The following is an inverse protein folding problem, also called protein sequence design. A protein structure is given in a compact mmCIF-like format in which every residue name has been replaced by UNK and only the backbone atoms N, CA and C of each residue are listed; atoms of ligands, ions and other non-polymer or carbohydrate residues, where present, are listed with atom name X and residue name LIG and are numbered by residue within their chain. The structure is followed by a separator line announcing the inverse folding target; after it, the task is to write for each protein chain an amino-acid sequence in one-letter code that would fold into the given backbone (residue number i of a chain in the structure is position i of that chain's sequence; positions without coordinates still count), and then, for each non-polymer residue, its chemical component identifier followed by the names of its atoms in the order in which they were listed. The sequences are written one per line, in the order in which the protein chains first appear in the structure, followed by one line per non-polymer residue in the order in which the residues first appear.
data_IF_811087158378
#
_entry.id   IF_811087158378
#
_cell.length_a   1.000
_cell.length_b   1.000
_cell.length_c   1.000
_cell.angle_alpha   90.00
_cell.angle_beta   90.00
_cell.angle_gamma   90.00
#
_symmetry.space_group_name_H-M   'P 1'
#
loop_
_entity.id
_entity.type
_entity.pdbx_description
1 polymer ?
#
# COMPACT_ATOMS: atom_id res chain seq x y z
N UNK A 1 46.38 -0.52 -59.71
CA UNK A 1 45.65 0.22 -58.30
C UNK A 1 44.87 -0.57 -58.17
N UNK A 2 44.84 -0.67 -56.78
CA UNK A 2 43.92 -1.70 -56.10
C UNK A 2 43.07 -0.54 -54.94
N UNK A 3 41.92 -1.60 -55.16
CA UNK A 3 41.06 -1.26 -54.92
C UNK A 3 40.70 -1.43 -53.18
N UNK A 4 40.21 0.45 -52.12
CA UNK A 4 40.35 0.14 -50.96
C UNK A 4 38.97 -0.47 -50.41
N UNK A 5 40.13 -1.88 -48.97
CA UNK A 5 39.22 -2.22 -48.14
C UNK A 5 38.46 -1.28 -47.58
N UNK A 6 36.77 -1.09 -47.44
CA UNK A 6 36.23 -0.35 -46.34
C UNK A 6 35.81 -1.21 -45.50
N UNK A 7 36.45 -0.74 -44.55
CA UNK A 7 36.32 -1.74 -42.54
C UNK A 7 34.77 -1.59 -42.63
N UNK A 8 34.21 -2.79 -42.15
CA UNK A 8 32.72 -2.75 -41.72
C UNK A 8 32.75 -1.95 -40.30
N UNK A 9 31.62 -1.70 -40.00
CA UNK A 9 31.42 -0.53 -38.69
C UNK A 9 30.93 -1.77 -37.40
N UNK A 10 32.12 -1.36 -36.41
CA UNK A 10 31.97 -2.18 -34.97
C UNK A 10 30.34 -2.55 -34.75
N UNK A 11 29.69 -4.02 -34.78
CA UNK A 11 28.70 -4.27 -34.76
C UNK A 11 28.19 -4.06 -33.75
N UNK A 12 27.17 -3.39 -33.05
CA UNK A 12 26.14 -3.36 -32.41
C UNK A 12 25.50 -4.75 -31.50
N UNK A 13 26.33 -4.95 -30.36
CA UNK A 13 25.93 -6.52 -29.60
C UNK A 13 24.11 -6.39 -29.20
N UNK A 14 23.88 -7.15 -30.12
CA UNK A 14 22.01 -7.89 -29.61
C UNK A 14 22.27 -7.90 -28.65
N UNK A 15 21.54 -7.56 -27.22
CA UNK A 15 21.41 -8.74 -26.49
C UNK A 15 19.93 -9.11 -26.72
N UNK A 16 19.89 -10.57 -26.46
CA UNK A 16 18.67 -11.41 -26.75
C UNK A 16 17.89 -10.97 -25.62
N UNK A 17 16.40 -10.65 -25.42
CA UNK A 17 15.60 -10.51 -24.83
C UNK A 17 15.34 -11.17 -23.80
N UNK A 18 15.67 -12.33 -24.40
CA UNK A 18 15.49 -13.62 -22.86
C UNK A 18 16.68 -13.62 -22.30
N UNK A 19 17.71 -13.22 -22.31
CA UNK A 19 18.92 -12.68 -21.72
C UNK A 19 18.67 -11.25 -20.61
N UNK A 20 18.03 -10.11 -21.00
CA UNK A 20 17.43 -9.13 -20.06
C UNK A 20 16.46 -9.34 -19.06
N UNK A 21 15.33 -10.53 -19.61
CA UNK A 21 14.26 -10.70 -18.44
C UNK A 21 15.11 -11.86 -17.56
N UNK A 22 16.14 -12.87 -18.08
CA UNK A 22 16.21 -13.58 -16.86
C UNK A 22 17.25 -12.63 -16.01
N UNK A 23 17.95 -11.65 -16.50
CA UNK A 23 18.69 -10.37 -15.55
C UNK A 23 17.72 -9.74 -14.21
N UNK A 24 16.68 -9.31 -15.30
CA UNK A 24 15.82 -8.64 -14.00
C UNK A 24 15.53 -9.50 -13.28
N UNK A 25 15.10 -10.58 -13.50
CA UNK A 25 14.48 -11.41 -12.66
C UNK A 25 15.66 -11.84 -11.69
N UNK A 26 16.66 -12.05 -11.89
CA UNK A 26 17.84 -12.55 -10.81
C UNK A 26 17.86 -11.48 -10.11
N UNK A 27 18.04 -9.96 -10.31
CA UNK A 27 18.95 -8.86 -9.70
C UNK A 27 17.00 -8.47 -8.78
N UNK A 28 16.13 -9.17 -9.31
CA UNK A 28 14.63 -9.03 -8.41
C UNK A 28 15.00 -10.00 -7.22
N UNK A 29 15.28 -10.78 -7.49
CA UNK A 29 15.22 -12.15 -6.14
C UNK A 29 15.96 -11.61 -5.13
N UNK A 30 16.97 -10.97 -5.62
CA UNK A 30 18.37 -10.60 -4.34
C UNK A 30 18.08 -9.67 -3.84
N UNK A 31 16.93 -8.50 -4.38
CA UNK A 31 16.51 -7.43 -3.97
C UNK A 31 15.53 -7.68 -2.69
N UNK A 32 15.01 -8.46 -3.11
CA UNK A 32 13.75 -8.93 -2.66
C UNK A 32 14.07 -10.27 -1.32
N UNK A 33 15.30 -10.85 -1.50
CA UNK A 33 15.56 -11.37 -0.37
C UNK A 33 16.66 -10.75 0.29
N UNK A 34 17.40 -9.72 0.10
CA UNK A 34 17.79 -8.25 0.77
C UNK A 34 16.97 -7.98 1.55
N UNK A 35 15.50 -7.49 0.97
CA UNK A 35 14.32 -6.63 1.54
C UNK A 35 13.45 -7.59 2.84
N UNK A 36 13.65 -8.66 2.96
CA UNK A 36 12.97 -9.68 3.92
C UNK A 36 13.66 -9.89 5.07
N UNK A 37 15.58 -9.57 4.70
CA UNK A 37 16.14 -9.92 5.78
C UNK A 37 16.42 -8.61 6.93
N UNK A 38 16.73 -8.75 8.07
CA UNK A 38 16.70 -7.55 9.12
C UNK A 38 18.63 -7.19 8.97
N UNK A 39 19.31 -7.36 7.87
CA UNK A 39 20.79 -6.84 7.84
C UNK A 39 21.45 -7.63 6.46
N UNK A 40 22.45 -7.67 6.58
CA UNK A 40 23.53 -7.57 5.44
C UNK A 40 23.77 -9.04 5.33
N UNK A 41 23.84 -9.64 3.71
CA UNK A 41 23.99 -10.93 3.76
C UNK A 41 25.01 -11.33 2.51
N UNK A 42 25.61 -12.63 2.44
CA UNK A 42 26.59 -12.93 1.96
C UNK A 42 26.47 -13.46 0.09
N UNK A 43 27.53 -13.14 -0.74
CA UNK A 43 26.65 -13.87 -1.97
C UNK A 43 26.10 -15.82 -2.18
N UNK A 44 26.94 -15.91 -0.96
CA UNK A 44 26.54 -17.37 -0.79
C UNK A 44 25.13 -18.03 0.15
N UNK A 45 25.17 -16.98 1.19
CA UNK A 45 23.76 -16.90 1.37
C UNK A 45 22.37 -16.29 0.47
N UNK A 46 22.56 -15.34 -0.50
CA UNK A 46 21.80 -15.06 -1.23
C UNK A 46 21.54 -15.88 -2.25
N UNK A 47 22.63 -16.59 -2.53
CA UNK A 47 22.49 -18.17 -3.38
C UNK A 47 21.77 -18.81 -2.89
N UNK A 48 22.15 -19.35 -1.52
CA UNK A 48 21.18 -20.53 -1.31
C UNK A 48 19.81 -19.94 -0.76
N UNK A 49 19.70 -18.75 -0.26
CA UNK A 49 18.01 -18.42 0.11
C UNK A 49 17.18 -18.02 -1.50
N UNK A 50 17.80 -17.55 -2.80
CA UNK A 50 17.22 -17.65 -3.97
C UNK A 50 16.95 -18.45 -4.61
N UNK A 51 17.77 -19.86 -4.12
CA UNK A 51 18.12 -21.11 -4.91
C UNK A 51 18.87 -20.77 -6.37
N UNK A 52 19.35 -19.15 -6.51
CA UNK A 52 19.74 -18.73 -7.81
C UNK A 52 21.63 -19.39 -7.86
N UNK A 53 21.86 -20.00 -8.97
CA UNK A 53 23.68 -20.51 -9.43
C UNK A 53 24.52 -19.33 -8.59
N UNK A 54 25.37 -19.25 -7.67
CA UNK A 54 26.57 -18.82 -7.18
C UNK A 54 26.96 -17.73 -8.35
N UNK A 55 27.47 -18.44 -9.83
CA UNK A 55 27.83 -17.26 -10.73
C UNK A 55 27.07 -16.20 -10.86
N UNK A 56 26.01 -16.59 -10.74
CA UNK A 56 24.54 -15.49 -11.48
C UNK A 56 24.03 -14.95 -10.48
N UNK A 57 24.50 -15.05 -9.20
CA UNK A 57 24.24 -13.90 -8.02
C UNK A 57 25.40 -13.22 -7.86
N UNK A 58 26.66 -14.05 -8.24
CA UNK A 58 28.31 -12.66 -7.87
C UNK A 58 28.15 -12.02 -8.97
N UNK A 59 27.56 -12.03 -10.85
CA UNK A 59 27.13 -11.00 -11.51
C UNK A 59 26.10 -10.43 -11.32
N UNK A 60 25.22 -10.70 -10.65
CA UNK A 60 23.99 -9.97 -10.32
C UNK A 60 24.37 -9.23 -9.27
N UNK A 61 24.99 -9.33 -8.25
CA UNK A 61 25.50 -8.71 -7.06
C UNK A 61 26.49 -7.38 -7.51
N UNK A 62 27.38 -7.39 -8.40
CA UNK A 62 28.68 -7.14 -8.79
C UNK A 62 27.68 -6.15 -9.94
N UNK A 63 26.62 -5.94 -10.52
CA UNK A 63 25.67 -5.34 -11.27
C UNK A 63 25.34 -3.93 -10.24
N UNK A 64 24.35 -4.74 -9.50
CA UNK A 64 23.22 -4.12 -8.67
C UNK A 64 24.84 -3.14 -7.68
N UNK A 65 25.72 -3.63 -7.16
CA UNK A 65 26.97 -2.77 -6.73
C UNK A 65 27.33 -1.50 -7.96
N UNK A 66 27.75 -1.80 -8.51
CA UNK A 66 28.10 -1.15 -10.04
C UNK A 66 26.78 0.25 -10.46
N UNK A 67 25.92 0.04 -10.33
CA UNK A 67 24.66 0.74 -9.83
C UNK A 67 24.13 1.16 -8.55
N UNK A 68 25.19 0.67 -8.02
CA UNK A 68 25.11 1.95 -6.24
C UNK A 68 23.50 1.37 -5.76
N UNK A 69 22.72 0.02 -5.99
CA UNK A 69 22.01 -0.19 -5.39
C UNK A 69 22.11 -1.29 -3.98
N UNK A 70 23.29 -2.15 -3.97
CA UNK A 70 23.91 -2.80 -3.06
C UNK A 70 25.32 -2.08 -2.84
N UNK A 71 25.72 -2.32 -1.38
CA UNK A 71 27.32 -1.52 -1.33
C UNK A 71 27.71 -2.58 0.08
N UNK A 72 29.06 -3.17 -0.24
CA UNK A 72 29.57 -3.52 0.98
C UNK A 72 30.34 -3.16 2.10
N UNK A 73 29.19 -3.95 2.45
CA UNK A 73 29.19 -3.39 4.24
C UNK A 73 30.53 -3.89 5.28
N UNK A 74 31.38 -4.90 4.55
CA UNK A 74 32.73 -5.55 5.37
C UNK A 74 32.63 -6.40 4.88
N UNK A 75 33.17 -7.11 5.64
CA UNK A 75 33.78 -8.35 5.61
C UNK A 75 32.70 -9.54 7.24
N UNK A 76 32.43 -10.91 6.62
CA UNK A 76 32.16 -11.21 8.00
C UNK A 76 33.16 -11.89 9.04
N UNK A 77 32.96 -11.66 9.77
CA UNK A 77 33.41 -11.82 11.42
C UNK A 77 33.40 -13.31 11.75
N UNK A 78 34.29 -14.28 12.31
CA UNK A 78 33.81 -14.83 13.43
C UNK A 78 33.88 -16.51 12.48
N UNK A 79 34.21 -17.00 11.10
CA UNK A 79 34.46 -18.01 10.58
C UNK A 79 35.27 -18.03 9.96
N UNK A 80 35.97 -19.17 10.44
CA UNK A 80 37.93 -20.38 9.77
C UNK A 80 37.31 -19.87 8.04
N UNK A 81 38.21 -19.47 7.23
CA UNK A 81 37.95 -19.57 5.91
C UNK A 81 38.20 -18.09 5.10
N UNK A 82 37.84 -18.38 4.28
CA UNK A 82 38.00 -17.29 3.21
C UNK A 82 36.68 -15.74 3.64
N UNK A 83 37.52 -14.46 3.77
CA UNK A 83 36.75 -13.89 4.00
C UNK A 83 35.39 -13.35 3.25
N UNK A 84 33.80 -13.84 3.42
CA UNK A 84 33.03 -13.53 2.75
C UNK A 84 32.28 -11.82 3.07
N UNK A 85 32.34 -10.93 1.72
CA UNK A 85 31.61 -9.84 2.19
C UNK A 85 30.53 -9.92 2.21
N UNK A 86 29.72 -8.85 3.09
CA UNK A 86 28.57 -8.72 3.66
C UNK A 86 27.93 -7.63 2.49
N UNK A 87 26.96 -7.52 1.56
CA UNK A 87 26.30 -6.48 0.99
C UNK A 87 25.37 -6.07 1.90
N UNK A 88 24.58 -4.88 1.86
CA UNK A 88 23.11 -4.13 2.16
C UNK A 88 22.77 -3.33 0.95
N UNK A 89 21.48 -3.41 1.15
CA UNK A 89 20.91 -1.49 0.13
C UNK A 89 22.28 -0.54 0.89
N UNK A 90 22.24 0.15 -0.80
CA UNK A 90 23.20 1.25 -0.39
C UNK A 90 22.48 2.41 -0.13
N UNK A 91 22.64 3.18 1.23
CA UNK A 91 22.19 4.55 1.73
C UNK A 91 21.48 5.23 0.80
N UNK A 92 22.07 5.49 -0.46
CA UNK A 92 21.89 6.23 -1.47
C UNK A 92 20.87 6.30 -2.39
N UNK A 93 20.14 4.85 -2.13
CA UNK A 93 19.25 4.06 -3.26
C UNK A 93 18.04 5.06 -3.19
N UNK A 94 17.46 5.81 -2.11
CA UNK A 94 16.64 6.61 -2.16
C UNK A 94 15.77 5.93 -1.15
N UNK A 95 14.62 6.98 -0.89
CA UNK A 95 13.61 6.27 -0.32
C UNK A 95 11.95 6.63 -0.99
N UNK A 96 11.01 6.18 -0.12
CA UNK A 96 9.54 6.27 -0.91
C UNK A 96 9.13 7.11 0.20
N UNK A 97 7.94 7.65 -0.37
CA UNK A 97 6.72 8.53 0.85
C UNK A 97 5.68 8.02 0.46
N UNK A 98 4.96 8.46 1.67
CA UNK A 98 3.05 7.72 1.25
C UNK A 98 2.46 9.31 1.93
N UNK A 99 1.32 9.76 1.12
CA UNK A 99 0.49 10.87 1.43
C UNK A 99 -0.61 10.56 2.36
N UNK A 100 -1.33 10.20 3.27
CA UNK A 100 -2.56 10.17 3.43
C UNK A 100 -3.43 11.57 3.53
N UNK A 101 -4.10 11.73 3.29
CA UNK A 101 -5.22 12.99 2.95
C UNK A 101 -6.27 12.87 3.29
N UNK A 102 -7.08 13.17 4.62
CA UNK A 102 -7.85 13.01 5.55
C UNK A 102 -8.66 14.46 5.54
N UNK A 103 -9.73 15.02 5.56
CA UNK A 103 -10.64 15.90 5.88
C UNK A 103 -10.29 16.90 6.74
N UNK A 104 -9.37 15.83 8.21
CA UNK A 104 -9.78 16.58 9.15
C UNK A 104 -7.94 16.51 9.36
N UNK A 105 -6.96 15.56 8.39
CA UNK A 105 -5.59 15.98 8.66
C UNK A 105 -4.99 15.58 6.82
N UNK A 106 -3.59 16.16 7.03
CA UNK A 106 -2.63 15.48 5.93
C UNK A 106 -1.65 14.75 6.77
N UNK A 107 -1.01 13.63 6.56
CA UNK A 107 -0.16 13.12 6.92
C UNK A 107 0.69 12.49 6.01
N UNK A 108 2.39 12.68 6.15
CA UNK A 108 3.06 12.49 5.33
C UNK A 108 3.98 11.48 5.90
N UNK A 109 4.57 10.01 5.44
CA UNK A 109 5.13 9.33 5.75
C UNK A 109 6.40 8.62 4.90
N UNK A 110 7.84 8.31 5.42
CA UNK A 110 8.83 8.50 4.57
C UNK A 110 9.29 6.94 5.00
N UNK A 111 9.88 5.96 4.53
CA UNK A 111 10.54 4.89 4.33
C UNK A 111 11.52 4.53 3.48
N UNK A 112 12.37 3.58 4.05
CA UNK A 112 13.41 2.71 2.92
C UNK A 112 12.65 1.79 2.15
N UNK A 113 13.52 1.42 1.27
CA UNK A 113 13.55 0.34 0.24
C UNK A 113 13.42 -1.07 1.08
N UNK A 114 13.90 -1.02 2.30
CA UNK A 114 13.78 -1.96 3.01
C UNK A 114 12.18 -2.08 3.99
N UNK A 115 11.73 -1.29 3.88
CA UNK A 115 9.99 -1.10 4.15
C UNK A 115 10.51 -0.58 5.94
N UNK A 116 11.36 0.18 6.31
CA UNK A 116 11.20 0.62 7.68
C UNK A 116 10.98 2.13 7.37
N UNK A 117 9.89 2.44 8.34
CA UNK A 117 9.29 3.61 8.54
C UNK A 117 10.74 4.76 8.87
N UNK A 118 10.76 5.74 8.44
CA UNK A 118 11.84 6.90 8.77
C UNK A 118 11.11 7.97 9.75
N UNK A 119 10.14 8.38 8.92
CA UNK A 119 9.95 9.69 9.21
C UNK A 119 8.51 9.66 9.27
N UNK A 120 7.30 10.45 10.39
CA UNK A 120 6.19 10.91 10.22
C UNK A 120 6.20 12.37 10.31
N UNK A 121 5.42 12.85 9.43
CA UNK A 121 5.38 14.25 9.61
C UNK A 121 3.48 14.78 9.59
N UNK A 122 3.17 15.42 10.51
CA UNK A 122 0.98 16.20 10.48
C UNK A 122 1.77 17.34 9.66
N UNK A 123 0.61 17.42 8.91
CA UNK A 123 0.51 18.68 8.57
C UNK A 123 -1.20 19.31 8.33
N UNK A 124 -1.28 20.61 8.08
CA UNK A 124 -2.86 21.31 7.83
C UNK A 124 -3.66 20.07 7.17
N UNK A 125 -4.78 20.22 7.40
CA UNK A 125 -5.99 19.81 6.61
C UNK A 125 -5.95 20.49 5.47
N UNK A 126 -6.78 20.27 4.06
CA UNK A 126 -7.22 20.89 2.98
C UNK A 126 -8.60 21.50 3.60
N UNK A 127 -8.72 22.87 3.20
CA UNK A 127 -9.47 23.80 3.76
C UNK A 127 -11.22 22.93 2.48
N UNK A 128 -10.87 23.05 1.44
CA UNK A 128 -11.66 22.51 0.67
C UNK A 128 -11.24 21.91 -0.50
N UNK A 129 -11.94 21.50 -1.40
CA UNK A 129 -10.79 20.45 -2.45
C UNK A 129 -9.92 20.57 -3.66
N UNK A 130 -10.13 21.70 -4.00
CA UNK A 130 -9.92 22.87 -4.26
C UNK A 130 -8.22 23.01 -3.70
N UNK A 131 -7.77 22.50 -2.47
CA UNK A 131 -6.75 22.98 -1.70
C UNK A 131 -5.91 21.63 -1.51
N UNK A 132 -6.66 19.96 -1.76
CA UNK A 132 -5.91 19.29 -1.72
C UNK A 132 -4.54 19.38 -2.23
N UNK A 133 -4.89 19.61 -3.60
CA UNK A 133 -3.55 19.48 -4.33
C UNK A 133 -2.33 20.21 -3.91
N UNK A 134 -3.03 21.48 -3.44
CA UNK A 134 -1.38 22.20 -2.94
C UNK A 134 -0.98 21.85 -1.39
N UNK A 135 -2.16 20.75 -1.02
CA UNK A 135 -1.66 20.06 0.73
C UNK A 135 -0.56 18.98 0.19
N UNK A 136 -0.80 18.65 -1.18
CA UNK A 136 -0.09 17.32 -1.28
C UNK A 136 0.96 17.81 -1.65
N UNK A 137 1.03 18.94 -2.08
CA UNK A 137 2.76 19.34 -3.32
C UNK A 137 3.57 19.91 -1.90
N UNK A 138 3.11 20.25 -0.93
CA UNK A 138 3.60 21.17 0.46
C UNK A 138 3.99 20.04 1.24
N UNK A 139 3.65 19.02 1.75
CA UNK A 139 3.81 17.42 1.77
C UNK A 139 4.95 17.15 0.99
N UNK A 140 4.70 16.55 0.32
CA UNK A 140 5.91 16.40 -1.05
C UNK A 140 7.03 17.09 -1.42
N UNK A 141 7.36 18.41 -1.05
CA UNK A 141 8.11 19.44 -1.84
C UNK A 141 9.08 19.11 0.03
N UNK A 142 8.69 19.33 1.21
CA UNK A 142 9.23 19.17 2.20
C UNK A 142 9.97 17.99 2.42
N UNK A 143 9.36 16.43 2.14
CA UNK A 143 10.18 15.57 2.13
C UNK A 143 11.21 15.38 1.27
N UNK A 144 10.72 16.30 0.06
CA UNK A 144 11.74 16.02 -0.72
C UNK A 144 13.44 16.93 -0.60
N UNK A 145 12.83 17.78 -0.18
CA UNK A 145 14.06 19.16 0.33
C UNK A 145 15.05 18.32 1.24
N UNK A 146 14.06 17.81 2.78
CA UNK A 146 14.54 16.94 3.64
C UNK A 146 15.44 15.62 3.39
N UNK A 147 15.08 14.64 2.24
CA UNK A 147 15.91 13.55 1.90
C UNK A 147 16.74 13.65 0.85
N UNK A 148 16.69 14.57 -0.28
CA UNK A 148 17.37 14.75 -1.38
C UNK A 148 19.13 15.69 -0.75
N UNK A 149 18.56 16.27 0.42
CA UNK A 149 19.87 17.40 1.07
C UNK A 149 20.90 16.22 1.64
N UNK A 150 20.03 14.73 2.11
CA UNK A 150 20.59 13.41 2.69
C UNK A 150 21.20 12.61 1.70
N UNK A 151 20.81 12.87 0.21
CA UNK A 151 21.65 12.16 -0.57
C UNK A 151 20.62 10.80 -0.97
N UNK A 152 19.37 11.11 -0.68
CA UNK A 152 18.33 10.31 -0.64
C UNK A 152 17.06 10.38 -1.54
N UNK A 153 17.43 10.10 -2.71
CA UNK A 153 16.21 10.85 -3.36
C UNK A 153 15.10 10.12 -3.42
N UNK A 154 13.89 10.95 -3.34
CA UNK A 154 12.64 10.29 -3.94
C UNK A 154 12.58 9.39 -4.87
N UNK A 155 11.76 8.17 -4.66
CA UNK A 155 11.72 7.22 -5.77
C UNK A 155 10.78 6.79 -6.49
N UNK A 156 9.33 6.81 -5.47
CA UNK A 156 8.11 6.72 -5.53
C UNK A 156 7.06 7.33 -4.31
N UNK A 157 5.99 7.77 -5.11
CA UNK A 157 5.23 8.45 -3.88
C UNK A 157 3.58 7.38 -4.10
N UNK A 158 2.85 7.02 -2.58
CA UNK A 158 1.71 7.20 -3.02
C UNK A 158 0.66 7.85 -2.16
N UNK A 159 -0.67 7.93 -2.61
CA UNK A 159 -1.34 8.55 -2.10
C UNK A 159 -2.47 8.11 -1.69
N UNK A 160 -2.24 7.83 -0.04
CA UNK A 160 -3.78 7.73 0.53
C UNK A 160 -5.08 8.48 0.35
N UNK A 161 -6.31 8.29 -0.23
CA UNK A 161 -7.55 9.27 -0.25
C UNK A 161 -8.27 8.73 0.02
N UNK A 162 -10.05 9.22 0.92
CA UNK A 162 -10.76 8.85 1.35
C UNK A 162 -12.18 8.65 0.33
N UNK A 163 -10.92 8.75 -1.26
CA UNK A 163 -12.42 8.40 -2.19
C UNK A 163 -11.93 6.82 -3.03
N UNK A 164 -12.57 6.64 -3.79
CA UNK A 164 -12.70 5.56 -5.06
C UNK A 164 -11.00 6.07 -6.19
N UNK A 165 -10.37 5.04 -6.82
CA UNK A 165 -10.04 5.65 -7.40
C UNK A 165 -10.30 4.51 -8.69
N UNK A 166 -10.40 5.34 -9.63
CA UNK A 166 -10.72 4.26 -10.97
C UNK A 166 -9.42 3.57 -11.30
N UNK A 167 -9.37 1.92 -11.77
CA UNK A 167 -8.19 1.82 -11.95
C UNK A 167 -7.38 1.88 -13.44
N UNK A 168 -8.83 2.03 -14.50
CA UNK A 168 -8.14 2.28 -15.54
C UNK A 168 -7.15 3.40 -15.73
N UNK A 169 -8.36 4.70 -15.06
CA UNK A 169 -7.66 6.33 -15.31
C UNK A 169 -6.27 6.64 -14.46
N UNK A 170 -6.34 5.98 -12.95
CA UNK A 170 -5.29 6.18 -12.32
C UNK A 170 -6.05 7.28 -11.27
N UNK A 171 -7.07 8.04 -11.72
CA UNK A 171 -7.92 9.10 -11.08
C UNK A 171 -8.88 8.97 -10.21
N UNK A 172 -9.16 10.09 -9.09
CA UNK A 172 -10.15 10.07 -7.99
C UNK A 172 -11.27 10.16 -8.61
N UNK A 173 -12.27 9.14 -8.48
CA UNK A 173 -13.96 9.28 -8.55
C UNK A 173 -14.69 10.27 -8.11
N UNK A 174 -15.46 10.57 -8.81
CA UNK A 174 -16.40 12.09 -8.48
C UNK A 174 -17.89 11.02 -7.49
N UNK A 175 -18.40 10.90 -6.61
CA UNK A 175 -19.02 10.86 -5.80
C UNK A 175 -20.29 11.73 -5.31
N UNK A 176 -21.36 11.24 -6.37
CA UNK A 176 -22.35 12.25 -5.97
C UNK A 176 -22.75 12.60 -4.15
N UNK A 177 -22.21 13.41 -4.03
CA UNK A 177 -22.65 13.89 -2.13
C UNK A 177 -21.34 13.50 -1.76
N UNK A 178 -20.52 12.90 -2.19
CA UNK A 178 -19.12 12.65 -1.46
C UNK A 178 -18.69 14.40 -1.02
N UNK A 179 -18.34 14.25 0.29
CA UNK A 179 -17.99 15.51 0.99
C UNK A 179 -16.72 16.19 1.15
N UNK A 180 -15.21 14.97 0.49
CA UNK A 180 -14.46 14.88 -0.44
C UNK A 180 -14.10 15.26 -1.73
N UNK A 181 -13.50 16.32 -2.14
CA UNK A 181 -13.40 16.76 -3.55
C UNK A 181 -13.29 15.57 -4.70
N UNK A 182 -14.37 15.86 -5.69
CA UNK A 182 -13.71 14.42 -6.10
C UNK A 182 -12.55 15.17 -7.69
N UNK A 183 -12.51 14.49 -8.41
CA UNK A 183 -12.09 14.41 -10.04
C UNK A 183 -10.83 15.33 -10.37
N UNK A 184 -10.26 15.81 -9.24
CA UNK A 184 -8.70 16.75 -9.85
C UNK A 184 -7.56 16.18 -9.16
N UNK A 185 -7.38 14.73 -8.71
CA UNK A 185 -6.09 14.09 -8.13
C UNK A 185 -6.36 12.68 -9.43
N UNK A 186 -5.26 13.08 -9.82
CA UNK A 186 -4.35 11.44 -10.62
C UNK A 186 -2.98 11.74 -10.39
N UNK A 187 -2.34 10.29 -10.95
CA UNK A 187 -0.90 10.27 -10.96
C UNK A 187 0.23 11.68 -11.92
N UNK A 188 -0.70 12.34 -12.63
CA UNK A 188 -0.25 13.39 -13.81
C UNK A 188 0.18 14.62 -12.75
N UNK A 189 -0.88 14.76 -11.84
CA UNK A 189 -0.87 16.20 -11.08
C UNK A 189 0.49 16.45 -9.76
N UNK A 190 0.86 15.13 -9.48
CA UNK A 190 1.63 15.27 -8.60
C UNK A 190 2.95 14.92 -9.18
N UNK A 191 3.24 16.48 -8.86
CA UNK A 191 4.17 17.48 -9.21
C UNK A 191 5.93 16.61 -8.44
N UNK A 192 6.58 16.67 -9.86
CA UNK A 192 8.37 16.46 -8.98
C UNK A 192 8.47 15.07 -8.93
N UNK A 193 7.47 14.00 -9.19
CA UNK A 193 7.71 12.66 -9.16
C UNK A 193 7.28 11.88 -10.98
N UNK A 194 8.11 11.07 -11.28
CA UNK A 194 7.56 10.62 -12.43
C UNK A 194 6.00 9.89 -12.24
N UNK A 195 5.32 10.49 -12.69
CA UNK A 195 3.74 9.34 -13.00
C UNK A 195 3.90 7.70 -12.59
N UNK A 196 4.74 7.74 -13.49
CA UNK A 196 4.55 5.71 -13.21
C UNK A 196 5.34 5.70 -11.99
N UNK A 197 5.90 6.28 -10.86
CA UNK A 197 6.47 5.92 -9.78
C UNK A 197 5.24 6.83 -8.64
N UNK A 198 4.23 7.40 -9.30
CA UNK A 198 3.26 7.52 -8.53
C UNK A 198 2.16 5.94 -8.46
N UNK A 199 1.72 6.39 -6.96
CA UNK A 199 0.14 5.05 -6.55
C UNK A 199 -0.48 6.46 -6.09
N UNK A 200 -1.94 5.95 -6.82
CA UNK A 200 -3.03 6.00 -5.86
C UNK A 200 -4.47 5.81 -5.45
N UNK A 201 -4.63 5.55 -4.72
CA UNK A 201 -5.81 4.58 -4.06
C UNK A 201 -6.66 4.99 -2.64
N UNK A 202 -7.45 4.11 -2.68
CA UNK A 202 -8.58 4.48 -1.20
C UNK A 202 -7.63 3.92 -0.39
N UNK A 203 -8.02 5.00 0.38
CA UNK A 203 -7.52 4.63 2.21
C UNK A 203 -7.81 3.37 3.11
N UNK A 204 -9.04 2.55 2.71
CA UNK A 204 -9.70 1.59 2.98
C UNK A 204 -8.83 0.46 2.28
N UNK A 205 -8.22 0.61 0.97
CA UNK A 205 -7.63 -0.59 -0.28
C UNK A 205 -6.35 -0.55 0.44
N UNK A 206 -5.50 0.57 0.74
CA UNK A 206 -5.02 0.76 1.38
C UNK A 206 -4.43 -0.20 2.72
N UNK A 207 -5.54 0.24 3.74
CA UNK A 207 -5.45 -0.62 5.16
C UNK A 207 -5.89 -2.23 4.86
N UNK A 208 -6.44 -3.08 4.07
CA UNK A 208 -6.42 -3.97 3.53
C UNK A 208 -5.40 -4.13 3.51
N UNK A 209 -4.39 -3.89 2.44
CA UNK A 209 -3.20 -4.09 1.92
C UNK A 209 -2.45 -4.39 2.84
N UNK A 210 -2.38 -3.76 4.13
CA UNK A 210 -1.39 -2.82 5.46
C UNK A 210 -1.39 -4.27 6.18
N UNK A 211 -3.17 -4.74 6.91
CA UNK A 211 -3.37 -5.91 7.22
C UNK A 211 -3.27 -6.96 6.53
N UNK A 212 -3.01 -7.86 5.18
CA UNK A 212 -2.61 -8.74 4.89
C UNK A 212 -1.00 -8.57 5.04
N UNK A 213 -0.45 -7.40 4.80
CA UNK A 213 0.86 -7.62 4.76
C UNK A 213 1.97 -7.88 6.05
N UNK A 214 1.11 -7.01 7.33
CA UNK A 214 1.18 -7.21 8.53
C UNK A 214 0.80 -6.95 9.63
N UNK A 215 -0.38 -7.05 9.69
CA UNK A 215 -1.56 -7.09 10.49
C UNK A 215 -2.40 -8.77 10.37
N UNK A 216 -3.84 -8.55 10.94
CA UNK A 216 -4.74 -9.48 11.89
C UNK A 216 -5.10 -10.47 9.83
N UNK A 217 -4.44 -9.86 9.35
CA UNK A 217 -5.14 -11.11 7.96
C UNK A 217 -3.58 -11.28 6.74
N UNK A 218 -3.00 -11.52 7.90
CA UNK A 218 -1.48 -12.18 7.28
C UNK A 218 -1.68 -13.66 7.45
N UNK A 219 -0.96 -13.83 5.81
CA UNK A 219 -1.34 -14.92 5.30
C UNK A 219 -3.31 -15.68 5.21
N UNK A 220 -3.87 -14.88 5.65
CA UNK A 220 -5.49 -15.26 4.44
C UNK A 220 -4.97 -15.10 3.45
N UNK A 221 -5.76 -15.62 2.69
CA UNK A 221 -5.57 -15.50 0.91
C UNK A 221 -6.82 -14.84 0.68
N UNK A 222 -7.72 -14.64 1.14
CA UNK A 222 -9.00 -14.16 1.04
C UNK A 222 -10.10 -13.38 2.56
N UNK A 223 -10.41 -12.14 2.47
CA UNK A 223 -10.41 -11.39 3.75
C UNK A 223 -11.55 -10.29 3.28
N UNK A 224 -11.89 -9.85 4.10
CA UNK A 224 -12.36 -8.32 4.24
C UNK A 224 -12.51 -7.85 4.80
N UNK A 225 -11.73 -6.33 4.80
CA UNK A 225 -11.73 -5.41 6.16
C UNK A 225 -12.80 -4.33 5.84
N UNK A 226 -12.87 -4.11 7.02
CA UNK A 226 -14.42 -3.24 7.30
C UNK A 226 -14.19 -2.09 7.95
N UNK A 227 -13.88 -1.00 7.58
CA UNK A 227 -13.58 0.64 7.97
C UNK A 227 -14.62 0.79 8.61
N UNK A 228 -14.37 1.51 9.42
CA UNK A 228 -15.77 2.34 10.32
C UNK A 228 -14.58 3.30 10.84
N UNK A 229 -15.15 4.61 10.01
CA UNK A 229 -14.65 5.99 10.44
C UNK A 229 -15.43 6.44 11.19
N UNK A 230 -14.95 8.24 11.49
CA UNK A 230 -15.85 9.07 11.99
C UNK A 230 -16.90 9.40 11.42
N UNK A 231 -17.95 9.98 11.47
CA UNK A 231 -19.33 10.18 10.92
C UNK A 231 -19.55 9.27 10.35
N UNK A 232 -20.03 9.32 9.06
CA UNK A 232 -20.47 8.59 8.04
C UNK A 232 -19.61 7.63 7.15
N UNK A 233 -18.56 7.74 7.77
CA UNK A 233 -17.28 6.98 6.81
C UNK A 233 -17.27 5.29 7.13
N UNK A 234 -18.14 4.54 6.33
CA UNK A 234 -17.82 3.53 6.34
C UNK A 234 -17.44 2.69 4.56
N UNK A 235 -16.22 1.64 4.60
CA UNK A 235 -15.75 1.13 3.39
C UNK A 235 -15.69 -0.08 4.03
N UNK A 236 -15.27 -0.89 3.00
CA UNK A 236 -14.82 -2.46 2.64
C UNK A 236 -13.46 -2.27 1.92
N UNK A 237 -12.51 -3.13 2.05
CA UNK A 237 -11.48 -3.26 1.21
C UNK A 237 -11.45 -4.72 1.41
N UNK A 238 -11.28 -5.35 0.05
CA UNK A 238 -11.86 -6.78 -0.20
C UNK A 238 -10.48 -7.16 -1.02
N UNK A 239 -9.74 -8.51 -0.47
CA UNK A 239 -8.90 -9.06 -0.93
C UNK A 239 -8.87 -10.70 -1.06
N UNK A 240 -9.22 -10.88 -2.51
CA UNK A 240 -9.79 -12.40 -3.06
C UNK A 240 -8.41 -12.98 -3.55
N UNK A 241 -8.17 -14.19 -3.33
CA UNK A 241 -6.73 -14.80 -3.50
C UNK A 241 -5.39 -13.91 -3.45
N UNK A 242 -5.02 -13.15 -2.82
CA UNK A 242 -4.31 -12.51 -2.18
C UNK A 242 -4.35 -10.84 -2.97
N UNK A 243 -5.17 -10.71 -3.98
CA UNK A 243 -5.41 -9.67 -4.87
C UNK A 243 -6.28 -8.90 -4.43
N UNK A 244 -6.20 -7.38 -4.41
CA UNK A 244 -7.06 -6.09 -3.65
C UNK A 244 -8.31 -6.28 -5.22
N UNK A 245 -9.37 -6.46 -4.25
CA UNK A 245 -10.60 -6.15 -5.32
C UNK A 245 -10.87 -4.59 -5.64
N UNK A 246 -10.61 -3.36 -6.72
CA UNK A 246 -10.96 -2.51 -6.89
C UNK A 246 -12.62 -2.52 -7.58
N UNK A 247 -13.04 -3.14 -8.16
CA UNK A 247 -14.10 -3.16 -9.47
C UNK A 247 -13.94 -2.68 -10.50
N UNK A 248 -14.75 -2.70 -11.97
CA UNK A 248 -13.98 -2.08 -12.98
C UNK A 248 -14.40 -0.22 -12.76
N UNK A 249 -14.50 0.06 -11.85
CA UNK A 249 -14.80 1.75 -11.81
C UNK A 249 -13.72 2.22 -9.81
N UNK A 250 -13.11 1.23 -9.44
CA UNK A 250 -12.53 1.51 -7.93
C UNK A 250 -13.91 1.62 -7.07
N UNK A 251 -15.19 1.28 -7.66
CA UNK A 251 -16.24 1.04 -6.69
C UNK A 251 -16.32 0.26 -5.75
N UNK A 252 -15.63 -1.27 -6.06
CA UNK A 252 -15.95 -2.11 -4.64
C UNK A 252 -15.27 -2.02 -3.37
N UNK A 253 -16.11 -2.23 -2.72
CA UNK A 253 -16.39 -1.71 -1.16
C UNK A 253 -17.02 -0.89 -0.52
N UNK A 254 -17.80 -0.15 -1.77
CA UNK A 254 -18.29 1.19 -1.38
C UNK A 254 -19.82 0.98 -0.26
N UNK A 255 -19.50 0.05 0.42
CA UNK A 255 -20.68 -0.50 1.69
C UNK A 255 -21.42 0.76 1.94
N UNK A 256 -20.94 1.71 2.00
CA UNK A 256 -21.78 3.05 2.47
C UNK A 256 -23.18 3.55 1.59
N UNK A 257 -23.00 2.88 0.57
CA UNK A 257 -23.85 3.22 -0.42
C UNK A 257 -25.27 2.33 -0.47
N UNK A 258 -24.89 1.05 0.24
CA UNK A 258 -25.88 0.18 0.49
C UNK A 258 -27.16 0.71 0.94
N UNK A 259 -28.69 0.08 0.44
CA UNK A 259 -29.86 0.68 0.34
C UNK A 259 -30.06 -0.12 1.48
N UNK A 260 -30.69 0.89 2.40
CA UNK A 260 -31.01 0.33 4.06
C UNK A 260 -32.95 0.11 4.21
N UNK A 261 -33.50 -0.97 3.91
CA UNK A 261 -34.57 -1.05 4.56
C UNK A 261 -35.69 -0.81 3.16
N UNK A 262 -36.92 -1.36 3.42
CA UNK A 262 -37.91 -1.31 2.37
C UNK A 262 -38.75 -0.43 2.65
N UNK A 263 -38.42 1.16 3.16
CA UNK A 263 -39.28 2.38 3.12
C UNK A 263 -38.80 3.22 1.95
N UNK A 264 -39.49 4.23 1.60
CA UNK A 264 -39.71 5.38 0.89
C UNK A 264 -38.95 6.15 0.71
N UNK A 265 -38.03 6.27 2.02
CA UNK A 265 -36.69 7.11 2.39
C UNK A 265 -35.76 5.77 2.34
N UNK A 266 -34.83 6.86 1.34
CA UNK A 266 -33.38 6.01 0.75
C UNK A 266 -32.11 6.68 1.70
N UNK A 267 -32.26 6.07 2.94
CA UNK A 267 -31.00 5.91 3.74
C UNK A 267 -29.95 5.10 3.15
N UNK A 268 -29.01 6.16 3.05
CA UNK A 268 -27.56 5.06 2.83
C UNK A 268 -27.04 4.59 4.39
N UNK A 269 -26.46 3.60 4.19
CA UNK A 269 -26.07 2.85 5.18
C UNK A 269 -25.33 3.71 5.98
N UNK A 270 -24.34 4.32 5.16
CA UNK A 270 -23.32 5.10 6.17
C UNK A 270 -24.05 6.40 7.11
N UNK A 271 -25.22 6.88 6.69
CA UNK A 271 -25.81 8.26 6.95
C UNK A 271 -26.51 7.75 7.70
N UNK A 272 -27.22 6.03 8.14
CA UNK A 272 -28.06 5.45 8.81
C UNK A 272 -26.86 5.08 10.12
N UNK A 273 -25.83 4.80 10.04
CA UNK A 273 -24.54 4.62 10.98
C UNK A 273 -24.54 5.77 11.55
N UNK A 274 -24.29 6.95 11.08
CA UNK A 274 -23.58 8.01 11.91
C UNK A 274 -25.16 8.76 12.53
N UNK A 275 -26.34 8.33 12.26
CA UNK A 275 -27.58 8.48 13.30
C UNK A 275 -27.50 7.72 14.84
N UNK A 276 -26.21 6.46 14.44
CA UNK A 276 -26.01 5.96 16.09
C UNK A 276 -25.14 6.63 17.14
N UNK A 277 -25.12 8.33 16.75
CA UNK A 277 -23.67 8.64 17.72
C UNK A 277 -22.85 7.86 17.63
N UNK A 278 -22.42 7.07 16.64
CA UNK A 278 -20.77 7.12 16.24
C UNK A 278 -19.49 7.50 15.92
N UNK A 279 -20.14 9.03 15.88
CA UNK A 279 -19.41 10.42 15.33
C UNK A 279 -18.00 10.64 16.53
N UNK A 280 -17.16 11.36 15.98
CA UNK A 280 -16.10 11.88 17.34
C UNK A 280 -16.51 13.24 17.71
N UNK A 281 -17.85 12.40 18.90
CA UNK A 281 -18.02 13.85 20.06
C UNK A 281 -17.88 12.81 21.45
N UNK A 282 -17.62 13.87 22.45
CA UNK A 282 -17.24 13.87 24.00
C UNK A 282 -18.63 12.78 24.53
N UNK A 283 -19.43 12.48 23.49
CA UNK A 283 -20.48 11.13 24.09
C UNK A 283 -20.33 10.66 23.35
N UNK A 284 -19.31 9.65 24.17
CA UNK A 284 -19.61 8.23 23.36
C UNK A 284 -21.06 7.31 23.29
N UNK A 285 -21.17 6.71 22.31
CA UNK A 285 -22.60 6.03 22.20
C UNK A 285 -22.83 5.50 23.09
N UNK A 286 -24.10 4.96 23.69
CA UNK A 286 -24.56 4.14 24.65
C UNK A 286 -24.07 2.43 24.31
N UNK A 287 -24.39 1.54 24.87
CA UNK A 287 -24.33 0.37 24.74
C UNK A 287 -25.65 -0.01 23.68
N UNK A 288 -26.69 0.59 24.05
CA UNK A 288 -27.78 0.61 22.95
C UNK A 288 -27.50 1.13 21.35
N UNK A 289 -26.54 1.84 21.43
CA UNK A 289 -26.08 2.71 20.26
C UNK A 289 -25.02 1.67 19.45
N UNK A 290 -24.47 1.27 20.01
CA UNK A 290 -23.36 0.40 20.11
C UNK A 290 -23.84 -1.19 19.50
N UNK A 291 -24.85 -1.63 20.01
CA UNK A 291 -25.47 -2.68 19.60
C UNK A 291 -26.57 -2.52 18.42
N UNK A 292 -26.97 -1.48 17.82
CA UNK A 292 -27.55 -1.29 16.93
C UNK A 292 -26.60 -0.90 16.01
N UNK A 293 -25.48 -0.38 15.89
CA UNK A 293 -24.64 0.14 15.45
C UNK A 293 -23.77 -1.24 14.49
N UNK A 294 -23.54 -1.76 15.39
CA UNK A 294 -22.97 -4.18 15.53
C UNK A 294 -23.91 -4.29 14.75
N UNK A 295 -25.19 -4.49 14.90
CA UNK A 295 -25.88 -5.29 14.06
C UNK A 295 -25.99 -5.47 12.72
N UNK A 296 -26.13 -3.71 12.92
CA UNK A 296 -26.19 -3.00 11.10
C UNK A 296 -24.86 -3.43 10.46
N UNK A 297 -23.84 -3.28 11.13
CA UNK A 297 -22.22 -3.39 10.42
C UNK A 297 -22.21 -4.94 9.96
N UNK A 298 -22.75 -5.73 11.08
CA UNK A 298 -23.07 -7.28 11.34
C UNK A 298 -23.90 -7.96 9.64
N UNK A 299 -25.08 -7.14 9.38
CA UNK A 299 -26.08 -7.29 8.90
C UNK A 299 -25.35 -6.99 6.93
N UNK A 300 -24.75 -6.11 6.80
CA UNK A 300 -23.68 -5.76 6.09
C UNK A 300 -22.54 -6.76 5.30
N UNK A 301 -21.77 -7.20 7.00
CA UNK A 301 -20.62 -8.16 6.87
C UNK A 301 -21.55 -9.63 6.18
N UNK A 302 -22.38 -9.79 6.20
CA UNK A 302 -22.95 -10.92 5.74
C UNK A 302 -23.63 -11.14 4.69
N UNK A 303 -24.20 -9.67 3.93
CA UNK A 303 -24.15 -9.20 3.04
C UNK A 303 -22.83 -10.13 2.08
N UNK A 304 -21.92 -9.43 2.32
CA UNK A 304 -20.35 -9.30 1.94
C UNK A 304 -19.81 -11.22 2.03
N UNK A 305 -20.61 -11.54 2.97
CA UNK A 305 -19.97 -13.42 3.23
C UNK A 305 -20.84 -13.80 2.01
N UNK A 306 -22.06 -13.60 1.97
CA UNK A 306 -22.57 -14.43 1.27
C UNK A 306 -22.34 -14.27 -0.90
N UNK A 307 -21.66 -12.56 -1.18
CA UNK A 307 -21.27 -12.73 -2.02
C UNK A 307 -20.07 -12.79 -2.42
N UNK A 308 -19.25 -12.77 -1.65
CA UNK A 308 -17.47 -12.97 -2.12
C UNK A 308 -16.93 -14.08 -1.24
N UNK A 309 -17.86 -14.36 0.15
CA UNK A 309 -17.00 -16.08 0.60
C UNK A 309 -15.89 -15.43 1.37
N UNK A 310 -15.76 -14.16 2.10
CA UNK A 310 -14.55 -14.46 2.77
C UNK A 310 -14.07 -15.38 3.49
N UNK A 311 -12.40 -15.81 3.65
CA UNK A 311 -12.07 -16.48 4.95
C UNK A 311 -11.94 -16.15 6.03
N UNK A 312 -12.39 -14.78 6.67
CA UNK A 312 -12.41 -13.84 7.82
C UNK A 312 -12.56 -12.63 7.38
N UNK A 313 -13.10 -11.92 8.62
CA UNK A 313 -13.31 -9.93 8.49
C UNK A 313 -12.71 -9.70 9.63
N UNK A 314 -12.15 -8.84 9.02
CA UNK A 314 -11.05 -7.65 9.74
C UNK A 314 -11.58 -6.05 10.22
N UNK A 315 -12.02 -6.07 11.18
CA UNK A 315 -13.06 -4.63 11.55
C UNK A 315 -11.42 -3.81 11.63
N UNK A 316 -11.59 -2.46 11.25
CA UNK A 316 -10.64 -1.39 11.55
C UNK A 316 -11.44 -0.13 11.46
N UNK A 317 -10.59 0.90 11.35
CA UNK A 317 -11.30 2.35 11.44
C UNK A 317 -11.22 2.45 12.93
N UNK A 318 -11.33 4.50 13.36
CA UNK A 318 -10.73 4.54 14.40
C UNK A 318 -12.22 4.46 15.54
N UNK A 319 -13.81 4.32 14.39
CA UNK A 319 -14.87 3.42 15.43
C UNK A 319 -14.91 2.38 15.36
N UNK A 320 -14.36 1.59 14.44
CA UNK A 320 -14.62 0.05 14.35
C UNK A 320 -13.69 -0.74 15.49
N UNK A 321 -12.81 -0.11 15.77
CA UNK A 321 -12.13 -0.60 17.00
C UNK A 321 -12.54 -0.19 18.58
N UNK A 322 -13.71 0.61 18.82
CA UNK A 322 -14.38 0.89 19.41
C UNK A 322 -14.25 -0.40 20.33
N UNK A 323 -14.57 -0.40 22.22
CA UNK A 323 -14.41 -1.63 22.63
C UNK A 323 -16.46 -1.84 22.57
N UNK A 324 -16.72 -3.30 22.22
CA UNK A 324 -17.98 -3.58 22.49
C UNK A 324 -18.77 -3.51 20.69
N UNK A 325 -17.75 -2.65 20.13
CA UNK A 325 -18.39 -2.73 18.76
C UNK A 325 -18.09 -4.33 17.77
N UNK A 326 -17.09 -4.91 17.85
CA UNK A 326 -17.05 -5.66 17.62
C UNK A 326 -17.73 -7.17 18.07
N UNK A 327 -18.00 -7.03 19.43
CA UNK A 327 -18.50 -8.15 19.83
C UNK A 327 -19.99 -8.14 19.24
N UNK A 328 -20.65 -6.97 18.84
CA UNK A 328 -21.98 -6.81 18.17
C UNK A 328 -21.83 -7.18 16.64
N UNK A 329 -20.76 -7.08 16.34
CA UNK A 329 -20.65 -7.32 14.79
C UNK A 329 -20.77 -8.51 14.91
N UNK A 330 -19.47 -9.44 15.29
CA UNK A 330 -19.04 -10.93 15.33
C UNK A 330 -20.78 -11.54 16.17
N UNK A 331 -21.44 -11.38 16.72
CA UNK A 331 -22.39 -11.95 17.00
C UNK A 331 -23.75 -12.13 16.03
N UNK A 332 -23.63 -10.64 15.24
CA UNK A 332 -24.52 -10.51 14.05
C UNK A 332 -23.76 -11.83 12.95
N UNK A 333 -22.79 -11.75 13.17
CA UNK A 333 -22.51 -12.65 11.81
C UNK A 333 -22.90 -13.85 12.17
N UNK A 334 -22.39 -14.58 13.43
CA UNK A 334 -22.75 -15.81 13.91
C UNK A 334 -24.30 -16.04 13.57
N UNK A 335 -25.11 -15.07 13.87
CA UNK A 335 -26.44 -15.16 13.52
C UNK A 335 -27.01 -15.38 12.72
N UNK A 336 -26.26 -14.31 11.75
CA UNK A 336 -26.44 -14.64 10.03
C UNK A 336 -26.24 -15.46 9.39
N UNK A 337 -24.65 -15.22 8.95
CA UNK A 337 -24.07 -15.92 7.89
C UNK A 337 -23.97 -17.24 7.72
N UNK A 338 -24.57 -17.66 6.27
CA UNK A 338 -24.54 -18.85 5.87
C UNK A 338 -23.48 -19.82 6.32
N UNK A 339 -22.14 -19.91 7.03
CA UNK A 339 -21.07 -20.68 7.71
C UNK A 339 -20.78 -19.67 8.65
N UNK A 340 -19.65 -20.36 9.67
CA UNK A 340 -18.94 -19.77 10.26
C UNK A 340 -17.70 -18.49 9.63
N UNK A 341 -17.55 -17.32 9.90
CA UNK A 341 -16.53 -16.29 9.36
C UNK A 341 -16.17 -15.62 10.47
N UNK A 342 -14.73 -16.00 11.12
CA UNK A 342 -14.21 -15.17 11.74
C UNK A 342 -14.33 -13.83 11.64
N UNK A 343 -14.27 -12.81 12.87
CA UNK A 343 -14.60 -11.40 12.94
C UNK A 343 -13.81 -10.80 14.14
N UNK A 344 -12.67 -10.37 13.48
CA UNK A 344 -11.38 -9.97 14.60
C UNK A 344 -11.03 -8.39 14.20
N UNK A 345 -10.21 -8.30 15.17
CA UNK A 345 -10.10 -7.08 15.51
C UNK A 345 -8.36 -5.92 14.08
N UNK A 346 -8.70 -5.41 13.39
CA UNK A 346 -7.41 -5.17 12.99
C UNK A 346 -6.37 -4.83 13.80
N UNK A 347 -5.11 -5.24 13.87
CA UNK A 347 -3.73 -5.01 14.64
C UNK A 347 -3.42 -3.28 13.98
N UNK A 348 -3.24 -2.90 13.35
CA UNK A 348 -2.50 -1.92 12.62
C UNK A 348 -3.19 -0.24 13.25
N UNK A 349 -4.51 -0.17 13.65
CA UNK A 349 -5.00 1.12 13.80
C UNK A 349 -5.40 2.17 12.83
N UNK A 350 -5.39 2.97 13.41
CA UNK A 350 -5.27 4.32 12.31
C UNK A 350 -3.81 4.45 11.58
N UNK A 351 -3.34 3.55 11.46
CA UNK A 351 -2.04 3.90 10.79
C UNK A 351 -1.84 2.38 9.72
N UNK A 352 -3.18 1.91 9.79
CA UNK A 352 -3.18 1.11 8.45
C UNK A 352 -3.05 1.93 6.95
N UNK A 353 -3.66 2.83 6.76
CA UNK A 353 -3.79 3.21 5.57
C UNK A 353 -2.21 3.88 4.94
N UNK A 354 -1.88 4.54 5.93
CA UNK A 354 -0.35 5.66 5.58
C UNK A 354 0.42 4.31 5.35
N UNK A 355 0.54 2.63 6.10
CA UNK A 355 1.29 1.51 5.96
C UNK A 355 1.07 0.82 4.61
N UNK A 356 0.02 1.13 4.67
CA UNK A 356 -0.11 0.42 3.25
C UNK A 356 0.44 0.99 2.08
N UNK A 357 0.22 2.28 1.97
CA UNK A 357 0.08 3.21 1.18
C UNK A 357 1.53 3.37 0.78
N UNK A 358 2.86 3.08 2.12
CA UNK A 358 4.15 3.21 2.08
C UNK A 358 4.57 1.73 1.65
N UNK A 359 3.87 1.12 1.74
CA UNK A 359 4.56 -0.76 0.93
C UNK A 359 4.08 -0.33 -0.33
N UNK A 360 2.82 -0.41 -0.75
CA UNK A 360 3.01 -0.21 -2.14
C UNK A 360 3.92 0.98 -2.73
N UNK A 361 4.47 2.03 -2.03
CA UNK A 361 5.12 3.29 -2.52
C UNK A 361 6.78 2.48 -3.06
N UNK A 362 6.89 1.53 -1.99
CA UNK A 362 8.21 0.67 -1.95
C UNK A 362 8.26 -0.24 -2.95
N UNK A 363 7.36 -0.95 -3.11
CA UNK A 363 6.73 -2.30 -4.42
C UNK A 363 7.18 -1.36 -5.66
N UNK A 364 6.59 -0.27 -5.82
CA UNK A 364 6.51 0.94 -7.34
C UNK A 364 8.56 1.29 -7.37
N UNK A 365 8.62 1.43 -6.46
CA UNK A 365 9.94 1.87 -6.67
C UNK A 365 11.49 0.49 -6.43
N UNK A 366 10.74 -0.85 -6.23
CA UNK A 366 11.24 -1.74 -6.45
C UNK A 366 11.36 -2.03 -8.24
N UNK A 367 9.68 -2.22 -8.74
CA UNK A 367 10.08 -2.15 -9.80
C UNK A 367 10.36 -1.23 -10.76
N UNK A 368 10.60 -0.29 -10.41
CA UNK A 368 11.38 0.68 -11.28
C UNK A 368 12.31 0.65 -11.16
N UNK A 369 13.33 0.28 -9.91
CA UNK A 369 14.48 0.02 -9.94
C UNK A 369 15.03 -1.42 -10.97
N UNK A 370 14.31 -2.08 -11.19
CA UNK A 370 14.94 -3.47 -11.66
C UNK A 370 14.46 -3.09 -13.30
N UNK A 371 13.13 -2.25 -13.67
CA UNK A 371 13.05 -2.11 -14.93
C UNK A 371 14.05 -1.14 -15.71
N UNK A 372 14.57 -0.32 -14.67
CA UNK A 372 15.36 0.63 -15.59
C UNK A 372 16.71 -0.05 -15.61
N UNK A 373 16.67 -1.38 -15.56
CA UNK A 373 18.16 -2.07 -15.98
C UNK A 373 18.02 -3.32 -16.84
N UNK A 374 17.33 -3.54 -17.44
CA UNK A 374 16.85 -4.11 -18.32
C UNK A 374 16.65 -4.06 -19.73
#
# INVERSE_FOLDING_TARGET
MPEGDQGAPPGRRVTSPHRGLRRATTERAILECVAAESGPLTRAELARRTAISPPAVSEAVRRLEAGRVLVAVGPRSGVPGAVATLYDLAPGVGVVAAVEIHRTAVRAAVGDLLGRMLETTDHDPPRDGHDVLARLHEALAEVRARWEARGRPLRAVAVSIANPVDPATGRVVELHESAFPAGVLGADDVRGVDPAMVVLDNDVNFAALAERDHGAATGAPSFAYLHVGERDSVGLGLVVDGVLVRGARGLAGEIGYLPLGGGSERFRFGEAMAAQGLGAGEDAPDEAGLATAGRMLGEAAVAVCAIVDPGMLVLGGPVGLRPGLLRHVAATVVELAPREVPVVAGALGGTAPLRGALAEARRRAWEGLVSARG
#
